data_IF_321783208231
#
_entry.id   IF_321783208231
#
_cell.length_a   1.000
_cell.length_b   1.000
_cell.length_c   1.000
_cell.angle_alpha   90.00
_cell.angle_beta   90.00
_cell.angle_gamma   90.00
#
_symmetry.space_group_name_H-M   'P 1'
#
loop_
_entity.id
_entity.type
_entity.pdbx_description
1 polymer ?
#
# COMPACT_ATOMS: atom_id res chain seq x y z
N UNK A 1 -12.76 -3.58 3.07
CA UNK A 1 -11.66 -3.99 3.17
C UNK A 1 -10.55 -2.09 2.93
N UNK A 2 -10.39 -2.19 1.92
CA UNK A 2 -9.65 -1.16 1.23
C UNK A 2 -9.75 0.05 1.63
N UNK A 3 -11.29 -0.02 1.69
CA UNK A 3 -11.26 1.04 1.79
C UNK A 3 -11.51 1.78 3.23
N UNK A 4 -11.53 1.15 4.00
CA UNK A 4 -11.29 0.71 5.69
C UNK A 4 -9.96 0.88 6.28
N UNK A 5 -9.21 0.57 5.38
CA UNK A 5 -7.48 0.65 5.47
C UNK A 5 -7.58 2.18 5.55
N UNK A 6 -7.71 2.46 3.65
CA UNK A 6 -7.12 3.67 3.62
C UNK A 6 -7.83 5.02 4.91
N UNK A 7 -9.05 4.91 5.42
CA UNK A 7 -9.71 5.86 6.01
C UNK A 7 -8.92 5.19 7.53
N UNK A 8 -8.29 3.81 7.82
CA UNK A 8 -7.76 4.01 9.49
C UNK A 8 -6.47 4.45 9.39
N UNK A 9 -5.47 4.69 8.22
CA UNK A 9 -4.57 4.85 8.06
C UNK A 9 -3.84 6.22 7.51
N UNK A 10 -4.97 7.23 6.48
CA UNK A 10 -4.79 8.16 6.24
C UNK A 10 -6.07 9.30 6.52
N UNK A 11 -5.70 10.53 6.95
CA UNK A 11 -6.94 11.14 7.54
C UNK A 11 -7.36 11.64 5.91
N UNK A 12 -8.64 11.64 5.93
CA UNK A 12 -10.00 12.11 4.96
C UNK A 12 -10.01 13.37 4.09
N UNK A 13 -9.16 14.27 4.67
CA UNK A 13 -8.69 15.53 4.02
C UNK A 13 -7.42 15.59 3.29
N UNK A 14 -6.36 14.13 3.41
CA UNK A 14 -5.14 14.13 2.41
C UNK A 14 -5.71 14.02 1.03
N UNK A 15 -4.46 14.61 0.23
CA UNK A 15 -4.86 14.66 -1.38
C UNK A 15 -5.39 12.79 -1.83
N UNK A 16 -5.87 13.20 -2.64
CA UNK A 16 -6.34 11.92 -2.98
C UNK A 16 -5.75 11.08 -4.10
N UNK A 17 -4.48 11.74 -4.63
CA UNK A 17 -3.15 11.00 -5.23
C UNK A 17 -2.71 10.21 -3.75
N UNK A 18 -2.68 10.58 -2.59
CA UNK A 18 -1.62 10.22 -1.62
C UNK A 18 -2.81 8.86 -1.05
N UNK A 19 -4.07 9.29 -0.80
CA UNK A 19 -5.14 8.05 -0.81
C UNK A 19 -4.99 7.21 -1.41
N UNK A 20 -5.19 6.78 -2.87
CA UNK A 20 -5.25 6.30 -4.19
C UNK A 20 -3.59 5.43 -4.09
N UNK A 21 -2.65 6.08 -3.59
CA UNK A 21 -0.96 4.94 -3.36
C UNK A 21 -1.26 4.55 -2.55
N UNK A 22 -2.00 4.48 -1.13
CA UNK A 22 -2.29 4.08 -0.62
C UNK A 22 -3.23 2.63 -0.44
N UNK A 23 -4.12 2.99 -1.14
CA UNK A 23 -4.94 1.66 -1.72
C UNK A 23 -4.48 1.12 -2.52
N UNK A 24 -3.62 1.22 -3.55
CA UNK A 24 -2.94 0.17 -4.13
C UNK A 24 -1.59 -0.50 -3.33
N UNK A 25 -1.00 0.30 -2.58
CA UNK A 25 -0.63 -0.38 -1.13
C UNK A 25 -1.23 -1.53 -0.66
N UNK A 26 -2.11 -1.15 0.08
CA UNK A 26 -2.81 -1.72 0.45
C UNK A 26 -3.35 -2.92 0.49
N UNK A 27 -3.74 -2.92 -0.82
CA UNK A 27 -4.15 -4.48 -1.67
C UNK A 27 -3.16 -5.28 -2.28
N UNK A 28 -1.62 -4.12 -2.53
CA UNK A 28 -0.79 -5.42 -3.18
C UNK A 28 -0.21 -6.19 -1.75
N UNK A 29 -0.43 -5.58 -0.50
CA UNK A 29 0.59 -6.51 0.87
C UNK A 29 -1.11 -7.33 1.42
N UNK A 30 -2.27 -7.12 1.15
CA UNK A 30 -3.47 -7.76 1.29
C UNK A 30 -3.22 -9.21 0.09
N UNK A 31 -3.26 -9.08 -1.06
CA UNK A 31 -2.86 -10.00 -1.94
C UNK A 31 -1.48 -10.75 -1.49
N UNK A 32 -0.48 -9.86 -1.30
CA UNK A 32 0.15 -11.10 -1.44
C UNK A 32 0.50 -11.68 0.25
N UNK A 33 -0.55 -11.61 1.42
CA UNK A 33 -0.58 -12.29 2.17
C UNK A 33 -1.34 -13.76 1.59
N UNK A 34 -2.34 -12.83 1.14
CA UNK A 34 -3.66 -14.31 0.34
C UNK A 34 -2.94 -15.46 -0.39
N UNK A 35 -1.91 -14.84 -1.43
CA UNK A 35 -1.44 -15.61 -2.22
C UNK A 35 -0.34 -16.50 -1.60
N UNK A 36 0.24 -16.59 -0.70
CA UNK A 36 1.18 -17.39 0.12
C UNK A 36 0.13 -18.44 0.37
N UNK A 37 1.06 -19.99 -0.29
CA UNK A 37 0.56 -21.12 0.39
C UNK A 37 1.49 -21.33 1.49
N UNK A 38 1.77 -22.06 1.80
CA UNK A 38 2.79 -22.71 2.85
C UNK A 38 3.85 -23.75 1.69
N UNK A 39 4.52 -22.62 1.07
CA UNK A 39 5.49 -23.15 0.52
C UNK A 39 6.87 -23.13 0.55
N UNK A 40 7.81 -23.23 1.15
CA UNK A 40 8.86 -23.45 1.98
C UNK A 40 10.50 -22.83 0.70
N UNK A 41 10.02 -21.66 0.23
CA UNK A 41 11.07 -21.27 -0.91
C UNK A 41 11.48 -19.53 -0.42
N UNK A 42 10.72 -19.02 0.02
CA UNK A 42 10.93 -17.59 0.64
C UNK A 42 11.05 -17.66 2.57
N UNK A 43 11.59 -17.90 3.00
CA UNK A 43 11.85 -17.92 4.70
C UNK A 43 12.27 -16.54 4.82
N UNK A 44 11.37 -15.77 4.71
CA UNK A 44 11.33 -14.14 5.50
C UNK A 44 10.59 -14.44 6.26
N UNK A 45 11.27 -14.09 7.66
CA UNK A 45 10.59 -14.47 9.04
C UNK A 45 9.25 -13.91 9.28
N UNK A 46 8.88 -15.06 9.66
CA UNK A 46 7.63 -14.95 10.80
C UNK A 46 7.43 -13.54 11.82
N UNK A 47 7.17 -12.31 11.02
CA UNK A 47 7.23 -11.09 12.14
C UNK A 47 5.45 -11.09 11.82
N UNK A 48 5.04 -11.00 12.97
CA UNK A 48 3.58 -11.02 12.99
C UNK A 48 3.25 -8.90 12.46
N UNK A 49 3.51 -8.66 12.01
CA UNK A 49 2.91 -6.87 11.58
C UNK A 49 1.84 -7.13 11.55
N UNK A 50 0.80 -6.68 12.64
CA UNK A 50 -0.61 -5.98 12.31
C UNK A 50 -0.22 -4.92 12.41
N UNK A 51 -0.76 -4.00 11.06
CA UNK A 51 -0.41 -2.41 10.91
C UNK A 51 -1.84 -2.26 10.33
N UNK A 52 -2.98 -1.17 11.34
CA UNK A 52 -4.18 -0.75 11.28
C UNK A 52 -5.04 -1.82 10.47
N UNK A 53 -5.62 -2.94 11.45
CA UNK A 53 -7.42 -2.98 11.07
C UNK A 53 -7.90 -2.24 13.01
N UNK A 54 -7.73 -0.99 12.85
CA UNK A 54 -8.19 -0.08 13.37
C UNK A 54 -9.54 -0.01 13.76
N UNK A 55 -10.27 -0.69 12.89
CA UNK A 55 -12.15 -1.10 13.44
C UNK A 55 -12.93 -0.69 12.25
N UNK A 56 -14.25 -1.46 12.12
CA UNK A 56 -15.28 -0.84 11.21
C UNK A 56 -15.80 0.05 10.74
N UNK A 57 -15.59 1.56 11.46
CA UNK A 57 -16.07 2.74 11.58
C UNK A 57 -15.28 3.98 10.72
N UNK A 58 -13.96 3.57 10.11
CA UNK A 58 -13.14 4.67 9.71
C UNK A 58 -13.24 5.21 8.39
N UNK A 59 -14.02 4.51 7.78
CA UNK A 59 -14.43 4.68 6.21
C UNK A 59 -15.29 6.12 5.92
N UNK A 60 -14.29 6.69 5.11
CA UNK A 60 -15.07 8.10 4.91
C UNK A 60 -15.41 7.85 2.97
N UNK A 61 -16.00 9.32 2.38
CA UNK A 61 -16.31 9.63 1.13
C UNK A 61 -14.94 9.15 0.61
N UNK A 62 -14.14 9.99 0.91
CA UNK A 62 -12.68 9.82 0.13
C UNK A 62 -11.77 8.76 -0.13
N UNK A 63 -11.85 7.75 1.33
CA UNK A 63 -10.92 6.51 1.34
C UNK A 63 -12.01 5.55 0.64
N UNK A 64 -13.61 5.41 0.03
CA UNK A 64 -14.06 5.10 -0.70
C UNK A 64 -13.62 5.04 -2.18
N UNK A 65 -13.91 6.63 -2.58
CA UNK A 65 -13.59 6.78 -3.58
C UNK A 65 -11.75 6.64 -4.08
N UNK A 66 -11.16 6.66 -3.33
CA UNK A 66 -9.14 6.27 -3.63
C UNK A 66 -9.61 4.20 -4.04
N UNK A 67 -10.29 3.82 -2.88
CA UNK A 67 -10.37 2.24 -3.57
C UNK A 67 -11.20 2.01 -4.42
N UNK A 68 -12.08 2.80 -4.87
CA UNK A 68 -13.12 2.51 -6.32
C UNK A 68 -11.84 3.08 -7.16
N UNK A 69 -11.57 4.14 -7.21
CA UNK A 69 -11.01 4.69 -8.57
C UNK A 69 -9.35 3.78 -9.02
N UNK A 70 -8.91 3.06 -7.98
CA UNK A 70 -7.90 2.12 -7.79
C UNK A 70 -8.52 0.47 -8.09
N UNK A 71 -9.82 0.15 -7.98
CA UNK A 71 -9.48 -0.80 -7.73
C UNK A 71 -9.37 -2.12 -8.53
N UNK A 72 -8.53 -2.90 -8.54
CA UNK A 72 -8.41 -4.22 -8.90
C UNK A 72 -6.47 -4.27 -9.52
N UNK A 73 -6.11 -2.51 -9.04
CA UNK A 73 -4.97 -2.43 -9.08
C UNK A 73 -4.30 -2.71 -7.98
N UNK A 74 -2.45 -3.26 -8.08
CA UNK A 74 -1.75 -3.95 -7.35
C UNK A 74 -0.39 -3.32 -8.21
N UNK A 75 0.79 -3.54 -7.02
CA UNK A 75 2.24 -3.72 -7.36
C UNK A 75 2.55 -4.99 -8.12
N UNK A 76 3.08 -5.03 -8.90
CA UNK A 76 4.10 -6.49 -9.31
C UNK A 76 5.44 -5.73 -9.95
N UNK A 77 6.26 -7.00 -9.51
CA UNK A 77 7.83 -7.12 -10.04
C UNK A 77 7.68 -8.57 -10.84
N UNK A 78 8.54 -9.13 -11.71
CA UNK A 78 8.89 -9.61 -12.60
C UNK A 78 7.66 -10.46 -12.73
N UNK A 79 6.09 -10.32 -12.41
CA UNK A 79 5.46 -11.17 -12.71
C UNK A 79 5.15 -11.66 -11.03
N UNK A 80 5.56 -11.30 -10.08
CA UNK A 80 5.04 -11.70 -8.92
C UNK A 80 4.45 -10.11 -8.25
N UNK A 81 3.88 -10.68 -7.22
CA UNK A 81 3.30 -9.33 -6.56
C UNK A 81 4.19 -8.87 -5.33
N UNK A 82 4.48 -7.87 -5.04
CA UNK A 82 5.23 -7.09 -4.60
C UNK A 82 4.26 -6.80 -3.24
N UNK A 83 4.94 -7.57 -1.91
CA UNK A 83 4.68 -7.01 -0.31
C UNK A 83 5.32 -5.42 -0.06
N UNK A 84 4.22 -4.69 -0.43
CA UNK A 84 4.18 -3.44 -0.42
C UNK A 84 3.85 -3.14 1.04
N UNK A 85 4.68 -2.56 1.60
CA UNK A 85 5.03 -2.25 3.29
C UNK A 85 4.94 -0.46 3.37
N UNK A 86 4.13 -0.25 4.27
CA UNK A 86 4.05 1.05 4.49
C UNK A 86 3.98 1.58 5.99
N UNK A 87 4.56 2.73 6.60
CA UNK A 87 4.22 3.13 7.92
C UNK A 87 3.68 4.80 7.11
N UNK A 88 3.78 5.30 8.66
CA UNK A 88 3.12 7.02 8.81
C UNK A 88 4.75 7.83 8.49
N UNK A 89 5.81 7.31 8.90
CA UNK A 89 7.02 8.26 8.69
C UNK A 89 8.15 7.37 8.21
N UNK A 90 9.13 8.19 7.44
CA UNK A 90 10.16 7.65 6.86
C UNK A 90 11.49 6.70 7.52
N UNK A 91 11.30 7.42 9.01
CA UNK A 91 12.24 7.09 9.39
C UNK A 91 11.41 5.48 10.62
N UNK A 92 10.29 5.10 10.18
CA UNK A 92 9.77 4.06 10.68
C UNK A 92 10.04 3.15 9.65
N UNK A 93 9.75 3.59 8.68
CA UNK A 93 10.02 2.55 7.46
C UNK A 93 11.57 2.40 6.70
N UNK A 94 12.76 3.22 7.57
CA UNK A 94 13.91 2.36 7.67
C UNK A 94 14.24 1.98 8.74
N UNK A 95 13.24 2.11 9.99
CA UNK A 95 14.04 0.79 11.28
C UNK A 95 12.65 -0.53 11.27
N UNK A 96 11.75 -0.21 10.72
CA UNK A 96 10.65 -1.27 10.67
C UNK A 96 11.17 -2.41 9.50
N UNK A 97 11.23 -1.75 8.22
CA UNK A 97 11.22 -2.69 6.78
C UNK A 97 13.06 -2.36 6.04
N UNK A 98 13.85 -1.72 6.99
CA UNK A 98 15.21 -1.65 5.68
C UNK A 98 16.05 -2.93 5.02
N UNK A 99 16.20 -3.71 5.91
CA UNK A 99 16.28 -5.46 5.10
C UNK A 99 14.57 -5.85 5.09
N UNK A 100 13.79 -5.66 4.50
CA UNK A 100 12.33 -6.55 4.08
C UNK A 100 12.30 -6.05 2.47
N UNK A 101 13.03 -4.82 2.10
CA UNK A 101 12.48 -4.42 0.95
C UNK A 101 11.89 -2.73 0.70
N UNK A 102 11.12 -2.16 -0.40
CA UNK A 102 10.81 -1.22 -0.66
C UNK A 102 9.53 -1.02 0.18
N UNK A 103 9.12 0.28 0.91
CA UNK A 103 8.10 0.49 1.63
C UNK A 103 7.92 2.58 1.70
N UNK A 104 6.21 2.24 1.46
CA UNK A 104 6.25 3.61 1.78
C UNK A 104 6.04 4.29 2.77
N UNK A 105 6.51 5.90 3.35
CA UNK A 105 5.88 6.62 3.75
C UNK A 105 4.20 7.56 3.31
N UNK A 106 3.55 7.36 4.61
CA UNK A 106 2.62 8.08 4.33
C UNK A 106 2.68 9.70 4.16
N UNK A 107 2.99 10.18 4.69
CA UNK A 107 3.83 11.41 5.03
C UNK A 107 4.43 12.08 3.85
N UNK A 108 5.18 11.52 3.48
CA UNK A 108 6.36 11.23 2.27
C UNK A 108 5.39 11.53 0.83
N UNK A 109 4.13 10.61 0.76
CA UNK A 109 3.32 10.12 -0.16
C UNK A 109 2.39 11.39 -0.23
N UNK A 110 1.76 11.82 0.95
CA UNK A 110 0.84 12.84 1.07
C UNK A 110 1.92 14.34 0.51
N UNK A 111 3.08 14.48 1.00
CA UNK A 111 3.74 15.82 0.49
C UNK A 111 4.27 15.77 -1.19
N UNK A 112 4.13 14.32 -1.72
CA UNK A 112 4.27 14.29 -3.04
C UNK A 112 2.98 14.95 -4.24
N UNK A 113 2.21 13.83 -3.26
CA UNK A 113 0.75 14.30 -3.83
C UNK A 113 0.37 15.99 -3.52
N UNK A 114 0.65 16.52 -2.21
CA UNK A 114 0.70 18.66 -2.34
C UNK A 114 1.65 18.96 -3.39
N UNK A 115 2.88 18.13 -3.72
CA UNK A 115 3.89 18.95 -5.10
C UNK A 115 2.78 18.47 -6.54
N UNK A 116 1.95 18.01 -6.58
CA UNK A 116 0.67 17.88 -7.99
C UNK A 116 1.46 15.93 -8.29
N UNK A 117 2.42 15.32 -7.80
CA UNK A 117 2.53 14.26 -7.79
C UNK A 117 1.22 13.15 -8.31
N UNK A 118 0.96 12.75 -9.16
CA UNK A 118 0.64 11.06 -9.11
C UNK A 118 0.45 10.23 -8.61
N UNK A 119 -0.48 9.63 -7.87
CA UNK A 119 -0.43 8.25 -7.32
C UNK A 119 0.81 7.25 -7.92
N UNK A 120 0.22 7.16 -9.11
CA UNK A 120 1.78 6.47 -10.09
C UNK A 120 3.00 6.66 -9.78
N UNK A 121 3.21 7.91 -9.62
CA UNK A 121 4.78 8.47 -9.87
C UNK A 121 5.03 8.04 -8.09
N UNK A 122 3.84 8.73 -7.40
CA UNK A 122 4.61 7.97 -5.75
C UNK A 122 4.97 6.76 -5.62
N UNK A 123 3.81 6.26 -5.92
CA UNK A 123 4.31 4.56 -5.84
C UNK A 123 5.62 3.91 -6.89
N UNK A 124 6.44 5.05 -7.97
CA UNK A 124 7.25 4.95 -8.66
C UNK A 124 8.68 4.98 -7.72
N UNK A 125 8.39 5.65 -6.98
CA UNK A 125 9.68 6.67 -5.88
C UNK A 125 9.57 5.79 -4.66
N UNK A 126 8.56 4.79 -4.15
CA UNK A 126 9.02 4.53 -2.83
C UNK A 126 9.21 2.63 -3.69
N UNK A 127 8.63 2.18 -4.78
CA UNK A 127 8.49 0.75 -5.34
C UNK A 127 9.48 0.91 -6.47
N UNK A 128 11.20 1.11 -6.42
CA UNK A 128 12.02 1.30 -7.84
C UNK A 128 11.28 -0.19 -8.69
N UNK A 129 11.14 -0.23 -9.78
CA UNK A 129 11.51 -1.54 -10.66
C UNK A 129 9.87 -2.25 -10.57
N UNK A 130 9.06 -1.91 -9.70
CA UNK A 130 7.54 -2.37 -9.55
C UNK A 130 6.76 -1.49 -10.61
N UNK A 131 5.89 -1.95 -11.15
CA UNK A 131 4.56 -1.61 -11.99
C UNK A 131 2.99 -1.73 -11.63
N UNK A 132 2.43 -0.97 -12.06
CA UNK A 132 1.44 -1.74 -11.63
C UNK A 132 0.94 -3.12 -12.57
N UNK A 133 0.30 -4.15 -12.01
CA UNK A 133 -1.07 -4.81 -12.71
C UNK A 133 -2.02 -4.60 -11.87
N UNK A 134 -3.17 -5.72 -13.15
CA UNK A 134 -4.25 -5.78 -12.65
C UNK A 134 -5.25 -6.69 -12.44
N UNK A 135 -5.57 -6.91 -11.14
CA UNK A 135 -6.05 -8.33 -11.13
C UNK A 135 -7.18 -8.86 -12.55
N UNK A 136 -7.38 -9.66 -12.47
CA UNK A 136 -8.64 -10.05 -13.58
C UNK A 136 -9.70 -10.92 -12.16
N UNK A 137 -10.74 -10.38 -12.72
CA UNK A 137 -11.66 -11.00 -12.37
C UNK A 137 -12.07 -12.45 -12.89
N UNK A 138 -11.87 -13.48 -12.87
CA UNK A 138 -12.31 -14.85 -13.31
C UNK A 138 -14.00 -14.73 -13.51
#
# INVERSE_FOLDING_TARGET
YISSVVGAEMPSHWPAEALRAQAVAARSYAMAHLARPASQAWNLGATTRWQAYGGLGTESKSSRAAAADTQGLILSFEGGIVESLYAADRQLTVEAHGHLGASMSQQGARSLADKGYQFTQILSKYYPGASLARLQRS
#
